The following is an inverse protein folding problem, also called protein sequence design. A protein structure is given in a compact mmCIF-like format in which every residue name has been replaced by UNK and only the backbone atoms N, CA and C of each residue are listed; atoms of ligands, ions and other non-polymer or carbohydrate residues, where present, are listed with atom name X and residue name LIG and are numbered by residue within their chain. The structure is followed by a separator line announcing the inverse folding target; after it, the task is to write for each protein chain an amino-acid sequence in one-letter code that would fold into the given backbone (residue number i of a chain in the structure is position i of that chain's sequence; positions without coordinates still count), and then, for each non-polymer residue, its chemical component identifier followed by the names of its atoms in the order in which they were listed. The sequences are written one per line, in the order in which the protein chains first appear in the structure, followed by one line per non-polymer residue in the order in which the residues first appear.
data_IF_289244129104
#
_entry.id   IF_289244129104
#
_cell.length_a   1.000
_cell.length_b   1.000
_cell.length_c   1.000
_cell.angle_alpha   90.00
_cell.angle_beta   90.00
_cell.angle_gamma   90.00
#
_symmetry.space_group_name_H-M   'P 1'
#
loop_
_entity.id
_entity.type
_entity.pdbx_description
1 polymer ?
2 polymer ?
3 non-polymer ?
4 non-polymer ?
5 non-polymer ?
6 non-polymer ?
7 non-polymer ?
8 non-polymer ?
9 water ?
#
# COMPACT_ATOMS: atom_id res chain seq x y z
N UNK A 2 2.35 -32.11 20.12
CA UNK A 2 1.14 -32.63 19.42
C UNK A 2 0.21 -33.29 20.44
N UNK A 3 -0.66 -32.54 21.18
CA UNK A 3 -1.22 -31.27 20.76
C UNK A 3 -0.25 -30.16 21.15
N UNK A 4 0.01 -29.22 20.22
CA UNK A 4 1.00 -28.13 20.40
C UNK A 4 0.43 -27.16 21.42
N UNK A 5 1.28 -26.45 22.17
CA UNK A 5 0.80 -25.46 23.13
C UNK A 5 -0.01 -24.35 22.46
N UNK A 6 -1.00 -23.81 23.18
CA UNK A 6 -1.75 -22.62 22.75
C UNK A 6 -0.82 -21.41 22.82
N UNK A 7 -0.54 -20.81 21.66
CA UNK A 7 0.34 -19.63 21.59
C UNK A 7 -0.55 -18.41 21.70
N UNK A 8 -0.15 -17.42 22.47
CA UNK A 8 -0.94 -16.18 22.53
C UNK A 8 -0.98 -15.56 21.14
N UNK A 9 -2.05 -14.86 20.80
CA UNK A 9 -2.12 -14.14 19.52
C UNK A 9 -0.91 -13.20 19.36
N UNK A 10 -0.54 -12.44 20.40
CA UNK A 10 0.56 -11.44 20.28
C UNK A 10 1.89 -12.18 20.06
N UNK A 11 2.14 -13.29 20.75
CA UNK A 11 3.41 -14.04 20.53
C UNK A 11 3.40 -14.61 19.11
N UNK A 12 2.31 -15.20 18.66
CA UNK A 12 2.24 -15.79 17.29
C UNK A 12 2.63 -14.71 16.29
N UNK A 13 2.03 -13.53 16.40
CA UNK A 13 2.22 -12.44 15.41
C UNK A 13 3.67 -11.97 15.40
N UNK A 14 4.27 -11.71 16.56
CA UNK A 14 5.68 -11.22 16.58
C UNK A 14 6.58 -12.34 16.08
N UNK A 15 6.24 -13.59 16.35
CA UNK A 15 7.06 -14.74 15.86
C UNK A 15 7.07 -14.74 14.34
N UNK A 16 5.90 -14.61 13.71
CA UNK A 16 5.87 -14.54 12.23
C UNK A 16 6.79 -13.42 11.75
N UNK A 17 6.64 -12.19 12.28
CA UNK A 17 7.45 -11.05 11.78
C UNK A 17 8.94 -11.24 12.09
N UNK A 18 9.31 -11.78 13.25
CA UNK A 18 10.74 -11.98 13.61
C UNK A 18 11.39 -13.01 12.72
N UNK A 19 10.67 -14.05 12.36
CA UNK A 19 11.32 -15.21 11.73
C UNK A 19 11.19 -15.16 10.20
N UNK A 20 10.31 -14.30 9.69
CA UNK A 20 10.18 -14.07 8.22
C UNK A 20 11.41 -13.33 7.70
N UNK A 21 12.05 -13.74 6.57
CA UNK A 21 13.20 -13.01 6.02
C UNK A 21 12.78 -11.84 5.13
N UNK A 22 13.72 -10.92 4.88
CA UNK A 22 13.59 -9.89 3.82
C UNK A 22 14.24 -10.46 2.57
N UNK A 23 13.53 -10.47 1.43
CA UNK A 23 14.07 -11.00 0.17
C UNK A 23 15.22 -10.14 -0.32
N UNK A 24 16.00 -10.72 -1.23
CA UNK A 24 17.14 -10.06 -1.87
C UNK A 24 16.66 -9.02 -2.86
N UNK A 25 17.59 -8.34 -3.51
CA UNK A 25 17.26 -7.18 -4.36
C UNK A 25 17.33 -7.59 -5.81
N UNK A 26 16.77 -6.74 -6.67
CA UNK A 26 16.92 -6.89 -8.14
C UNK A 26 16.76 -5.49 -8.74
N UNK A 27 17.27 -5.31 -9.96
CA UNK A 27 17.07 -4.04 -10.69
C UNK A 27 15.78 -4.13 -11.50
N UNK A 28 14.91 -3.14 -11.41
CA UNK A 28 13.68 -3.11 -12.24
C UNK A 28 13.61 -1.82 -13.05
N UNK A 29 12.78 -1.83 -14.08
CA UNK A 29 12.37 -0.60 -14.80
C UNK A 29 11.47 0.23 -13.87
N UNK A 30 11.66 1.56 -13.85
CA UNK A 30 10.91 2.43 -12.91
C UNK A 30 9.40 2.26 -13.13
N UNK A 31 8.95 1.98 -14.34
CA UNK A 31 7.48 1.86 -14.60
C UNK A 31 6.90 0.66 -13.87
N UNK A 32 7.71 -0.29 -13.44
CA UNK A 32 7.26 -1.47 -12.68
C UNK A 32 7.39 -1.25 -11.19
N UNK A 33 7.64 -0.01 -10.73
CA UNK A 33 7.97 0.28 -9.33
C UNK A 33 6.80 0.34 -8.36
N UNK A 34 5.54 0.22 -8.80
CA UNK A 34 4.37 0.37 -7.92
C UNK A 34 4.38 -0.69 -6.81
N UNK A 35 4.36 -0.25 -5.56
CA UNK A 35 4.32 -1.11 -4.36
C UNK A 35 5.70 -1.65 -4.03
N UNK A 36 6.71 -1.33 -4.82
CA UNK A 36 8.06 -1.85 -4.54
C UNK A 36 8.71 -0.94 -3.51
N UNK A 37 9.73 -1.46 -2.84
CA UNK A 37 10.52 -0.70 -1.85
C UNK A 37 11.92 -0.52 -2.43
N UNK A 38 12.40 0.72 -2.50
CA UNK A 38 13.77 1.02 -2.98
C UNK A 38 14.80 0.39 -2.05
N UNK A 39 15.79 -0.22 -2.64
CA UNK A 39 16.93 -0.79 -1.90
C UNK A 39 18.16 0.07 -2.21
N UNK A 40 17.98 1.23 -2.82
CA UNK A 40 19.10 2.22 -3.02
C UNK A 40 18.56 3.62 -2.76
N UNK A 41 19.45 4.54 -2.36
CA UNK A 41 19.17 5.98 -2.46
C UNK A 41 19.18 6.39 -3.93
N UNK A 42 18.35 7.37 -4.30
CA UNK A 42 18.27 7.84 -5.68
C UNK A 42 18.63 9.32 -5.67
N UNK A 43 19.50 9.71 -6.58
CA UNK A 43 20.13 11.04 -6.68
C UNK A 43 19.74 11.68 -8.01
N UNK A 44 19.49 13.00 -7.99
CA UNK A 44 19.31 13.81 -9.22
C UNK A 44 20.67 14.00 -9.85
N UNK A 45 20.76 13.82 -11.15
CA UNK A 45 22.02 14.14 -11.87
C UNK A 45 21.87 15.48 -12.60
N UNK A 46 20.68 16.07 -12.57
CA UNK A 46 20.37 17.34 -13.25
C UNK A 46 19.67 18.30 -12.29
N UNK A 47 19.70 19.60 -12.58
CA UNK A 47 18.87 20.62 -11.88
C UNK A 47 17.46 20.59 -12.49
N UNK A 48 16.46 20.81 -11.62
CA UNK A 48 15.05 21.13 -11.97
C UNK A 48 14.68 22.44 -11.29
N UNK A 49 14.34 23.49 -12.10
CA UNK A 49 14.50 23.47 -13.54
C UNK A 49 15.98 23.49 -13.90
N UNK A 50 16.40 22.98 -15.07
CA UNK A 50 17.79 23.07 -15.50
C UNK A 50 18.21 24.41 -16.12
N UNK A 51 17.24 25.30 -16.37
CA UNK A 51 17.42 26.71 -16.85
C UNK A 51 16.50 27.58 -15.98
N UNK A 52 16.74 28.90 -15.86
CA UNK A 52 15.79 29.77 -15.16
C UNK A 52 14.48 29.72 -15.97
N UNK A 53 13.37 29.40 -15.31
CA UNK A 53 12.06 29.16 -15.96
C UNK A 53 11.03 30.19 -15.52
N UNK A 54 10.22 30.63 -16.47
CA UNK A 54 9.07 31.52 -16.17
C UNK A 54 8.03 30.72 -15.39
N UNK A 55 7.51 31.33 -14.33
CA UNK A 55 6.34 30.80 -13.58
C UNK A 55 5.07 31.19 -14.35
N UNK A 56 5.15 32.15 -15.28
CA UNK A 56 3.95 32.79 -15.85
C UNK A 56 3.98 32.96 -17.36
N UNK A 57 2.80 33.04 -17.95
CA UNK A 57 2.56 33.62 -19.30
C UNK A 57 2.63 35.14 -19.13
N UNK A 58 3.56 35.78 -19.84
CA UNK A 58 3.75 37.23 -19.73
C UNK A 58 5.00 37.67 -20.45
N UNK A 59 5.81 38.48 -19.79
CA UNK A 59 7.01 39.11 -20.38
C UNK A 59 8.18 38.99 -19.43
N UNK A 60 9.32 38.65 -20.02
CA UNK A 60 10.62 38.75 -19.35
C UNK A 60 11.12 40.20 -19.46
N UNK A 61 11.43 40.84 -18.35
CA UNK A 61 11.74 42.29 -18.34
C UNK A 61 13.05 42.50 -17.58
N UNK A 62 13.53 43.74 -17.62
CA UNK A 62 14.49 44.33 -16.66
C UNK A 62 13.72 45.09 -15.60
N UNK A 63 13.76 44.63 -14.35
CA UNK A 63 13.09 45.27 -13.20
C UNK A 63 13.52 46.74 -13.09
N UNK A 64 14.79 47.04 -13.37
CA UNK A 64 15.38 48.40 -13.31
C UNK A 64 14.70 49.31 -14.34
N UNK A 65 14.14 48.80 -15.44
CA UNK A 65 13.35 49.61 -16.42
C UNK A 65 12.10 50.21 -15.73
N UNK A 66 11.59 49.57 -14.68
CA UNK A 66 10.31 49.89 -14.04
C UNK A 66 9.15 49.76 -15.02
N UNK A 67 7.97 50.33 -14.67
CA UNK A 67 6.82 50.38 -15.59
C UNK A 67 7.10 51.25 -16.83
N UNK A 68 6.30 51.06 -17.86
CA UNK A 68 6.39 51.89 -19.07
C UNK A 68 6.27 51.06 -20.30
N UNK A 69 6.54 51.68 -21.43
CA UNK A 69 6.20 51.13 -22.76
C UNK A 69 7.46 50.45 -23.30
N UNK A 70 7.30 49.25 -23.83
CA UNK A 70 8.45 48.38 -24.18
C UNK A 70 8.29 47.80 -25.58
N UNK A 71 9.41 47.70 -26.29
CA UNK A 71 9.48 46.93 -27.57
C UNK A 71 9.63 45.44 -27.21
N UNK A 72 8.79 44.63 -27.81
CA UNK A 72 8.84 43.14 -27.66
C UNK A 72 9.80 42.61 -28.72
N UNK A 73 11.00 42.16 -28.35
CA UNK A 73 12.02 41.74 -29.36
C UNK A 73 11.75 40.32 -29.91
N UNK A 74 10.79 39.59 -29.35
CA UNK A 74 10.46 38.22 -29.79
C UNK A 74 9.91 37.40 -28.64
N UNK A 75 9.89 36.06 -28.77
CA UNK A 75 9.28 35.15 -27.78
C UNK A 75 10.29 34.07 -27.37
N UNK A 76 10.31 33.75 -26.07
CA UNK A 76 10.99 32.54 -25.53
C UNK A 76 9.94 31.42 -25.55
N UNK A 77 10.14 30.43 -26.41
CA UNK A 77 9.19 29.32 -26.67
C UNK A 77 9.58 28.15 -25.77
N UNK A 78 8.59 27.43 -25.22
CA UNK A 78 8.82 26.17 -24.47
C UNK A 78 9.70 25.27 -25.33
N UNK A 79 10.80 24.76 -24.78
CA UNK A 79 11.64 23.72 -25.41
C UNK A 79 12.71 24.30 -26.31
N UNK A 80 12.99 25.60 -26.23
CA UNK A 80 13.97 26.27 -27.13
C UNK A 80 14.83 27.23 -26.29
N UNK A 81 16.15 27.13 -26.37
CA UNK A 81 17.05 28.11 -25.72
C UNK A 81 16.91 29.44 -26.48
N UNK A 82 16.57 30.56 -25.82
CA UNK A 82 16.50 31.87 -26.50
C UNK A 82 17.89 32.35 -26.92
N UNK A 83 17.99 33.00 -28.09
CA UNK A 83 19.26 33.50 -28.67
C UNK A 83 19.40 35.02 -28.53
N UNK A 84 18.41 35.73 -27.99
CA UNK A 84 18.51 37.21 -27.90
C UNK A 84 18.75 37.62 -26.46
N UNK A 85 19.32 38.81 -26.33
CA UNK A 85 19.61 39.47 -25.04
C UNK A 85 18.59 40.61 -24.93
N UNK A 86 17.88 40.65 -23.82
CA UNK A 86 16.93 41.76 -23.56
C UNK A 86 17.75 42.96 -23.07
N UNK A 87 17.69 44.07 -23.82
CA UNK A 87 18.36 45.35 -23.49
C UNK A 87 17.35 46.28 -22.84
N UNK A 88 17.79 47.36 -22.15
CA UNK A 88 16.85 48.33 -21.57
C UNK A 88 15.73 48.80 -22.52
N UNK A 89 14.50 48.85 -22.02
CA UNK A 89 13.30 49.27 -22.80
C UNK A 89 12.80 48.18 -23.72
N UNK A 90 13.34 46.96 -23.57
CA UNK A 90 12.86 45.81 -24.36
C UNK A 90 12.31 44.76 -23.39
N UNK A 91 11.51 43.86 -23.93
CA UNK A 91 11.03 42.64 -23.22
C UNK A 91 10.95 41.52 -24.25
N UNK A 92 10.76 40.32 -23.76
CA UNK A 92 10.51 39.16 -24.63
C UNK A 92 9.31 38.43 -24.06
N UNK A 93 8.37 38.07 -24.90
CA UNK A 93 7.24 37.22 -24.47
C UNK A 93 7.80 35.94 -23.89
N UNK A 94 7.13 35.45 -22.86
CA UNK A 94 7.45 34.13 -22.24
C UNK A 94 6.13 33.41 -21.93
N UNK A 95 6.20 32.09 -21.92
CA UNK A 95 5.12 31.21 -21.42
C UNK A 95 5.64 30.47 -20.18
N UNK A 96 4.72 29.91 -19.41
CA UNK A 96 5.00 29.06 -18.22
C UNK A 96 5.98 27.98 -18.64
N UNK A 97 7.08 27.89 -17.91
CA UNK A 97 8.12 26.85 -18.10
C UNK A 97 9.13 27.20 -19.17
N UNK A 98 9.02 28.35 -19.84
CA UNK A 98 9.96 28.76 -20.92
C UNK A 98 11.22 29.34 -20.27
N UNK A 99 12.40 29.24 -20.91
CA UNK A 99 13.61 29.82 -20.34
C UNK A 99 13.59 31.35 -20.33
N UNK A 100 14.18 31.94 -19.30
CA UNK A 100 14.40 33.42 -19.23
C UNK A 100 15.61 33.75 -20.12
N UNK A 101 15.45 34.68 -21.10
CA UNK A 101 16.54 35.05 -21.98
C UNK A 101 17.55 35.86 -21.18
N UNK A 102 18.79 35.91 -21.67
CA UNK A 102 19.86 36.76 -21.09
C UNK A 102 19.37 38.22 -21.18
N UNK A 103 19.68 39.00 -20.17
CA UNK A 103 19.33 40.44 -20.14
C UNK A 103 18.11 40.71 -19.27
N UNK A 104 17.25 39.69 -19.08
CA UNK A 104 15.99 39.81 -18.30
C UNK A 104 16.24 39.27 -16.93
N UNK A 105 15.58 39.80 -15.91
CA UNK A 105 15.82 39.37 -14.50
C UNK A 105 14.49 39.26 -13.75
N UNK A 106 13.38 39.42 -14.44
CA UNK A 106 12.06 39.30 -13.78
C UNK A 106 11.00 38.97 -14.82
N UNK A 107 9.90 38.42 -14.36
CA UNK A 107 8.75 38.15 -15.26
C UNK A 107 7.56 38.95 -14.74
N UNK A 108 6.85 39.58 -15.67
CA UNK A 108 5.58 40.30 -15.38
C UNK A 108 4.49 39.53 -16.12
N UNK A 109 3.47 39.09 -15.38
CA UNK A 109 2.39 38.25 -15.92
C UNK A 109 1.56 39.14 -16.85
N UNK A 110 0.91 38.54 -17.84
CA UNK A 110 0.20 39.27 -18.92
C UNK A 110 -0.89 40.15 -18.30
N UNK A 111 -1.48 39.76 -17.18
CA UNK A 111 -2.58 40.54 -16.57
C UNK A 111 -2.05 41.90 -16.08
N UNK A 112 -0.74 42.06 -15.85
CA UNK A 112 -0.14 43.33 -15.37
C UNK A 112 0.40 44.13 -16.56
N UNK A 113 -0.13 43.91 -17.75
CA UNK A 113 0.34 44.57 -18.98
C UNK A 113 -0.87 44.99 -19.80
N UNK A 114 -0.63 45.86 -20.77
CA UNK A 114 -1.62 46.15 -21.83
C UNK A 114 -0.88 46.16 -23.16
N UNK A 115 -1.44 45.46 -24.12
CA UNK A 115 -0.85 45.42 -25.47
C UNK A 115 -1.06 46.77 -26.14
N UNK A 116 0.00 47.33 -26.72
CA UNK A 116 -0.06 48.64 -27.44
C UNK A 116 -0.30 48.39 -28.93
N UNK A 117 0.50 47.49 -29.53
CA UNK A 117 0.61 47.32 -30.99
C UNK A 117 0.90 45.85 -31.35
N UNK A 118 0.22 45.34 -32.37
CA UNK A 118 0.47 43.97 -32.89
C UNK A 118 0.64 44.07 -34.41
N UNK A 119 1.02 42.98 -35.05
CA UNK A 119 1.24 42.88 -36.52
C UNK A 119 -0.10 43.05 -37.23
N UNK A 120 -0.06 43.41 -38.51
CA UNK A 120 -1.27 43.56 -39.36
C UNK A 120 -2.03 42.23 -39.38
N UNK A 121 -1.30 41.12 -39.53
CA UNK A 121 -1.84 39.72 -39.52
C UNK A 121 -2.47 39.40 -38.16
N UNK A 122 -2.04 40.06 -37.08
CA UNK A 122 -2.56 39.84 -35.72
C UNK A 122 -1.90 38.64 -35.07
N UNK A 123 -0.82 38.13 -35.67
CA UNK A 123 -0.08 36.92 -35.20
C UNK A 123 1.16 37.30 -34.39
N UNK A 124 1.43 38.60 -34.21
CA UNK A 124 2.72 39.01 -33.62
C UNK A 124 2.55 40.27 -32.76
N UNK A 125 2.85 40.18 -31.47
CA UNK A 125 2.84 41.35 -30.55
C UNK A 125 4.12 42.14 -30.75
N UNK A 126 4.05 43.47 -30.75
CA UNK A 126 5.21 44.33 -31.12
C UNK A 126 5.58 45.27 -29.97
N UNK A 127 4.61 45.75 -29.18
CA UNK A 127 4.89 46.76 -28.13
C UNK A 127 3.89 46.59 -26.99
N UNK A 128 4.34 46.73 -25.76
CA UNK A 128 3.47 46.45 -24.59
C UNK A 128 3.78 47.44 -23.50
N UNK A 129 2.75 47.75 -22.74
CA UNK A 129 2.86 48.61 -21.55
C UNK A 129 2.93 47.69 -20.34
N UNK A 130 4.03 47.81 -19.60
CA UNK A 130 4.26 47.14 -18.31
C UNK A 130 3.68 48.03 -17.23
N UNK A 131 2.66 47.58 -16.50
CA UNK A 131 1.91 48.46 -15.56
C UNK A 131 2.48 48.39 -14.15
N UNK A 132 3.45 47.52 -13.88
CA UNK A 132 3.90 47.31 -12.47
C UNK A 132 5.42 47.42 -12.40
N UNK A 133 5.91 47.64 -11.17
CA UNK A 133 7.33 47.58 -10.78
C UNK A 133 7.58 46.13 -10.36
N UNK A 134 8.28 45.38 -11.20
CA UNK A 134 8.63 43.98 -10.92
C UNK A 134 9.59 43.94 -9.72
N UNK A 135 9.32 43.04 -8.77
CA UNK A 135 10.34 42.62 -7.76
C UNK A 135 11.48 41.87 -8.47
N UNK A 136 12.75 42.02 -8.04
CA UNK A 136 13.87 41.34 -8.71
C UNK A 136 13.65 39.82 -8.61
N UNK A 137 13.83 39.11 -9.73
CA UNK A 137 13.65 37.65 -9.81
C UNK A 137 12.20 37.24 -9.75
N UNK A 138 11.28 38.19 -9.79
CA UNK A 138 9.82 37.93 -9.70
C UNK A 138 9.38 36.92 -10.77
N UNK A 139 8.64 35.89 -10.36
CA UNK A 139 7.96 34.87 -11.21
C UNK A 139 8.97 34.15 -12.11
N UNK A 140 10.16 33.93 -11.56
CA UNK A 140 11.21 33.07 -12.18
C UNK A 140 11.53 31.94 -11.19
N UNK A 141 11.60 30.70 -11.68
CA UNK A 141 12.16 29.55 -10.94
C UNK A 141 13.63 29.50 -11.29
N UNK A 142 14.55 29.86 -10.38
CA UNK A 142 15.97 29.79 -10.67
C UNK A 142 16.41 28.33 -10.92
N UNK A 143 17.51 28.14 -11.62
CA UNK A 143 18.13 26.80 -11.83
C UNK A 143 18.17 26.11 -10.47
N UNK A 144 17.66 24.88 -10.41
CA UNK A 144 17.80 24.01 -9.23
C UNK A 144 16.86 24.39 -8.12
N UNK A 145 15.91 25.27 -8.38
CA UNK A 145 14.89 25.69 -7.38
C UNK A 145 14.15 24.46 -6.84
N UNK A 146 13.77 23.52 -7.70
CA UNK A 146 12.90 22.39 -7.30
C UNK A 146 13.79 21.21 -6.87
N UNK A 147 14.82 20.91 -7.64
CA UNK A 147 15.76 19.80 -7.36
C UNK A 147 17.16 20.25 -7.75
N UNK A 148 18.14 19.97 -6.92
CA UNK A 148 19.55 20.30 -7.26
C UNK A 148 20.26 19.04 -7.72
N UNK A 149 21.16 19.21 -8.68
CA UNK A 149 22.10 18.13 -9.05
C UNK A 149 22.79 17.65 -7.77
N UNK A 150 22.88 16.34 -7.57
CA UNK A 150 23.57 15.74 -6.41
C UNK A 150 22.65 15.56 -5.20
N UNK A 151 21.43 16.09 -5.24
CA UNK A 151 20.44 15.92 -4.17
C UNK A 151 19.95 14.47 -4.14
N UNK A 152 19.74 13.93 -2.96
CA UNK A 152 19.04 12.64 -2.76
C UNK A 152 17.54 12.91 -2.83
N UNK A 153 16.84 12.41 -3.83
CA UNK A 153 15.39 12.70 -4.00
C UNK A 153 14.55 11.56 -3.41
N UNK A 154 15.09 10.36 -3.31
CA UNK A 154 14.35 9.24 -2.67
C UNK A 154 15.34 8.42 -1.86
N UNK A 155 14.96 8.11 -0.63
CA UNK A 155 15.80 7.29 0.27
C UNK A 155 15.50 5.79 0.09
N UNK A 156 16.53 4.94 0.24
CA UNK A 156 16.35 3.50 0.43
C UNK A 156 15.32 3.31 1.54
N UNK A 157 14.43 2.35 1.33
CA UNK A 157 13.35 2.01 2.28
C UNK A 157 12.03 2.64 1.85
N UNK A 158 12.03 3.47 0.80
CA UNK A 158 10.80 4.16 0.33
C UNK A 158 9.86 3.14 -0.35
N UNK A 159 8.61 3.10 0.06
CA UNK A 159 7.55 2.23 -0.46
C UNK A 159 6.80 3.02 -1.55
N UNK A 160 7.04 2.72 -2.82
CA UNK A 160 6.72 3.63 -3.96
C UNK A 160 5.26 3.51 -4.42
N UNK A 161 4.67 4.69 -4.66
CA UNK A 161 3.40 4.89 -5.38
C UNK A 161 3.61 5.73 -6.64
N UNK A 162 2.52 6.17 -7.29
CA UNK A 162 2.63 6.94 -8.53
C UNK A 162 3.56 8.15 -8.48
N UNK A 163 3.52 8.92 -7.39
CA UNK A 163 4.30 10.16 -7.27
C UNK A 163 5.80 9.84 -7.24
N UNK A 164 6.20 8.72 -6.63
CA UNK A 164 7.62 8.33 -6.57
C UNK A 164 8.05 7.92 -7.97
N UNK A 165 7.19 7.20 -8.69
CA UNK A 165 7.49 6.78 -10.09
C UNK A 165 7.72 8.03 -10.92
N UNK A 166 6.85 9.02 -10.74
CA UNK A 166 6.96 10.30 -11.45
C UNK A 166 8.25 11.05 -11.12
N UNK A 167 8.69 10.98 -9.87
CA UNK A 167 9.99 11.58 -9.46
C UNK A 167 11.17 10.85 -10.14
N UNK A 168 11.14 9.52 -10.18
CA UNK A 168 12.15 8.71 -10.95
C UNK A 168 12.19 9.16 -12.42
N UNK A 169 11.03 9.34 -13.02
CA UNK A 169 10.94 9.85 -14.41
C UNK A 169 11.60 11.23 -14.49
N UNK A 170 11.23 12.12 -13.58
CA UNK A 170 11.70 13.54 -13.55
C UNK A 170 13.23 13.55 -13.56
N UNK A 171 13.86 12.75 -12.71
CA UNK A 171 15.35 12.79 -12.62
C UNK A 171 16.00 11.81 -13.60
N UNK A 172 15.23 11.05 -14.36
CA UNK A 172 15.81 10.18 -15.41
C UNK A 172 16.52 8.98 -14.83
N UNK A 173 16.10 8.52 -13.66
CA UNK A 173 16.64 7.25 -13.08
C UNK A 173 15.62 6.16 -13.36
N UNK A 174 15.78 5.50 -14.49
CA UNK A 174 14.74 4.61 -15.08
C UNK A 174 14.97 3.17 -14.65
N UNK A 175 16.10 2.86 -14.01
CA UNK A 175 16.45 1.51 -13.50
C UNK A 175 16.76 1.64 -12.02
N UNK A 176 16.10 0.87 -11.16
CA UNK A 176 16.32 1.07 -9.72
C UNK A 176 16.42 -0.27 -9.02
N UNK A 177 17.23 -0.31 -7.99
CA UNK A 177 17.38 -1.49 -7.11
C UNK A 177 16.18 -1.51 -6.15
N UNK A 178 15.47 -2.63 -6.08
CA UNK A 178 14.31 -2.81 -5.16
C UNK A 178 14.39 -4.19 -4.55
N UNK A 179 13.63 -4.43 -3.48
CA UNK A 179 13.43 -5.81 -2.98
C UNK A 179 12.52 -6.57 -3.96
N UNK A 180 12.83 -7.84 -4.14
CA UNK A 180 11.95 -8.82 -4.80
C UNK A 180 10.61 -8.91 -4.06
N UNK A 181 9.57 -9.22 -4.81
CA UNK A 181 8.26 -9.67 -4.31
C UNK A 181 8.33 -11.16 -4.01
N UNK A 182 7.67 -11.60 -2.93
CA UNK A 182 7.54 -13.02 -2.68
C UNK A 182 6.70 -13.70 -3.74
N UNK A 183 7.13 -14.89 -4.15
CA UNK A 183 6.27 -15.81 -4.96
C UNK A 183 5.55 -16.74 -4.02
N UNK A 184 4.21 -16.82 -4.10
CA UNK A 184 3.38 -17.49 -3.07
C UNK A 184 2.57 -18.62 -3.70
N UNK A 185 2.85 -19.83 -3.24
CA UNK A 185 2.17 -21.06 -3.68
C UNK A 185 1.04 -21.37 -2.68
N UNK A 186 -0.15 -21.66 -3.21
CA UNK A 186 -1.35 -22.01 -2.41
C UNK A 186 -1.83 -23.42 -2.82
N UNK A 187 -2.09 -24.28 -1.83
CA UNK A 187 -2.71 -25.60 -2.07
C UNK A 187 -3.89 -25.78 -1.11
N UNK A 188 -4.90 -26.51 -1.57
CA UNK A 188 -5.98 -27.00 -0.70
C UNK A 188 -5.74 -28.47 -0.38
N UNK A 189 -6.28 -28.92 0.73
CA UNK A 189 -6.12 -30.32 1.20
C UNK A 189 -7.50 -30.87 1.50
N UNK A 190 -7.71 -32.14 1.22
CA UNK A 190 -8.93 -32.83 1.66
C UNK A 190 -9.47 -33.73 0.58
N UNK A 191 -9.78 -34.96 0.93
CA UNK A 191 -10.45 -35.93 0.03
C UNK A 191 -11.85 -35.48 -0.35
N UNK A 192 -12.45 -34.57 0.41
CA UNK A 192 -13.84 -34.10 0.18
C UNK A 192 -13.90 -32.99 -0.89
N UNK A 193 -12.77 -32.49 -1.40
CA UNK A 193 -12.77 -31.25 -2.20
C UNK A 193 -12.81 -31.56 -3.71
N UNK A 194 -13.65 -30.80 -4.41
CA UNK A 194 -13.73 -30.77 -5.88
C UNK A 194 -13.27 -29.41 -6.38
N UNK A 195 -12.88 -29.35 -7.64
CA UNK A 195 -12.57 -28.05 -8.28
C UNK A 195 -13.86 -27.25 -8.39
N UNK A 196 -13.72 -25.91 -8.36
CA UNK A 196 -14.84 -25.00 -8.60
C UNK A 196 -15.61 -25.34 -9.89
N UNK A 197 -14.90 -25.84 -10.90
CA UNK A 197 -15.47 -26.19 -12.21
C UNK A 197 -16.29 -27.49 -12.17
N UNK A 198 -16.21 -28.28 -11.12
CA UNK A 198 -16.86 -29.61 -11.04
C UNK A 198 -18.30 -29.51 -10.55
N UNK A 199 -19.17 -30.34 -11.10
CA UNK A 199 -20.48 -30.67 -10.48
C UNK A 199 -20.23 -31.49 -9.21
N UNK A 200 -21.09 -31.38 -8.21
CA UNK A 200 -20.90 -32.09 -6.92
C UNK A 200 -21.03 -33.59 -7.15
N UNK A 201 -20.28 -34.36 -6.36
CA UNK A 201 -20.38 -35.84 -6.29
C UNK A 201 -20.72 -36.16 -4.83
N UNK A 202 -21.27 -37.36 -4.54
CA UNK A 202 -21.61 -37.73 -3.17
C UNK A 202 -20.45 -37.52 -2.19
N UNK A 203 -20.74 -36.85 -1.08
CA UNK A 203 -19.76 -36.66 0.03
C UNK A 203 -18.82 -35.50 -0.20
N UNK A 204 -18.96 -34.73 -1.28
CA UNK A 204 -17.96 -33.72 -1.69
C UNK A 204 -18.51 -32.30 -1.71
N UNK A 205 -17.60 -31.34 -1.64
CA UNK A 205 -17.91 -29.90 -1.73
C UNK A 205 -16.86 -29.27 -2.63
N UNK A 206 -17.10 -28.04 -3.09
CA UNK A 206 -16.09 -27.34 -3.92
C UNK A 206 -15.04 -26.69 -3.01
N UNK A 207 -13.81 -26.67 -3.49
CA UNK A 207 -12.66 -25.97 -2.87
C UNK A 207 -12.87 -24.48 -3.06
N UNK A 208 -13.08 -23.73 -2.00
CA UNK A 208 -13.20 -22.24 -2.08
C UNK A 208 -11.94 -21.58 -1.53
N UNK A 209 -11.28 -22.18 -0.54
CA UNK A 209 -10.11 -21.52 0.10
C UNK A 209 -9.07 -21.16 -0.96
N UNK A 210 -8.78 -22.04 -1.91
CA UNK A 210 -7.65 -21.77 -2.84
C UNK A 210 -7.92 -20.45 -3.57
N UNK A 211 -9.12 -20.30 -4.10
CA UNK A 211 -9.58 -19.08 -4.82
C UNK A 211 -9.47 -17.86 -3.91
N UNK A 212 -9.96 -17.97 -2.69
CA UNK A 212 -10.07 -16.82 -1.76
C UNK A 212 -8.65 -16.38 -1.37
N UNK A 213 -7.80 -17.36 -1.05
CA UNK A 213 -6.42 -17.05 -0.58
C UNK A 213 -5.61 -16.50 -1.76
N UNK A 214 -5.71 -17.12 -2.94
CA UNK A 214 -4.95 -16.63 -4.11
C UNK A 214 -5.39 -15.20 -4.42
N UNK A 215 -6.70 -14.95 -4.38
CA UNK A 215 -7.23 -13.60 -4.69
C UNK A 215 -6.71 -12.60 -3.66
N UNK A 216 -6.67 -12.99 -2.39
CA UNK A 216 -6.19 -12.15 -1.27
C UNK A 216 -4.72 -11.79 -1.51
N UNK A 217 -3.89 -12.74 -1.93
CA UNK A 217 -2.45 -12.50 -2.20
C UNK A 217 -2.29 -11.61 -3.45
N UNK A 218 -3.08 -11.92 -4.51
CA UNK A 218 -2.99 -11.17 -5.77
C UNK A 218 -3.41 -9.72 -5.54
N UNK A 219 -4.37 -9.48 -4.66
CA UNK A 219 -4.85 -8.12 -4.36
C UNK A 219 -3.69 -7.23 -3.87
N UNK A 220 -2.72 -7.81 -3.17
CA UNK A 220 -1.55 -7.09 -2.61
C UNK A 220 -0.41 -7.02 -3.61
N UNK A 221 -0.57 -7.57 -4.82
CA UNK A 221 0.39 -7.38 -5.91
C UNK A 221 1.43 -8.49 -6.03
N UNK A 222 1.29 -9.58 -5.30
CA UNK A 222 2.34 -10.63 -5.28
C UNK A 222 2.02 -11.73 -6.28
N UNK A 223 3.06 -12.24 -6.97
CA UNK A 223 2.89 -13.37 -7.88
C UNK A 223 2.48 -14.63 -7.11
N UNK A 224 1.65 -15.48 -7.74
CA UNK A 224 1.12 -16.71 -7.08
C UNK A 224 1.34 -17.95 -7.94
N UNK A 225 1.30 -19.11 -7.29
CA UNK A 225 1.37 -20.46 -7.95
C UNK A 225 0.24 -21.31 -7.39
N UNK A 226 -0.57 -21.84 -8.29
CA UNK A 226 -1.75 -22.64 -7.93
C UNK A 226 -1.27 -24.09 -7.77
N UNK A 227 -1.21 -24.63 -6.56
CA UNK A 227 -0.74 -26.03 -6.36
C UNK A 227 -1.92 -27.02 -6.31
N UNK A 228 -3.15 -26.60 -6.57
CA UNK A 228 -4.30 -27.52 -6.66
C UNK A 228 -4.75 -28.09 -5.32
N UNK A 229 -5.47 -29.21 -5.43
CA UNK A 229 -6.09 -29.96 -4.33
C UNK A 229 -5.21 -31.17 -4.06
N UNK A 230 -4.83 -31.37 -2.80
CA UNK A 230 -3.99 -32.51 -2.37
C UNK A 230 -4.79 -33.38 -1.42
N UNK A 231 -4.81 -34.68 -1.69
CA UNK A 231 -5.53 -35.65 -0.84
C UNK A 231 -4.97 -35.69 0.57
N UNK A 232 -5.77 -36.24 1.49
CA UNK A 232 -5.41 -36.43 2.92
C UNK A 232 -4.51 -37.64 3.04
N UNK A 233 -3.29 -37.56 2.54
CA UNK A 233 -2.29 -38.66 2.72
C UNK A 233 -0.88 -38.08 2.72
N UNK A 234 -0.02 -38.57 3.64
CA UNK A 234 1.32 -38.00 3.85
C UNK A 234 2.18 -37.90 2.59
N UNK A 235 2.12 -38.90 1.71
CA UNK A 235 3.07 -38.94 0.57
C UNK A 235 2.72 -37.80 -0.39
N UNK A 236 1.44 -37.71 -0.72
CA UNK A 236 0.95 -36.67 -1.64
C UNK A 236 1.24 -35.28 -1.03
N UNK A 237 1.03 -35.14 0.28
CA UNK A 237 1.22 -33.81 0.91
C UNK A 237 2.70 -33.46 0.83
N UNK A 238 3.58 -34.41 1.10
CA UNK A 238 5.05 -34.17 1.02
C UNK A 238 5.45 -33.77 -0.40
N UNK A 239 4.91 -34.45 -1.41
CA UNK A 239 5.21 -34.15 -2.83
C UNK A 239 4.78 -32.72 -3.20
N UNK A 240 3.58 -32.33 -2.77
CA UNK A 240 3.03 -30.99 -3.05
C UNK A 240 3.91 -29.94 -2.35
N UNK A 241 4.27 -30.19 -1.08
CA UNK A 241 5.09 -29.23 -0.31
C UNK A 241 6.47 -29.08 -0.98
N UNK A 242 7.06 -30.17 -1.48
CA UNK A 242 8.37 -30.12 -2.19
C UNK A 242 8.24 -29.30 -3.48
N UNK A 243 7.13 -29.46 -4.20
CA UNK A 243 6.90 -28.63 -5.41
C UNK A 243 6.82 -27.15 -4.99
N UNK A 244 6.08 -26.83 -3.94
CA UNK A 244 5.94 -25.44 -3.48
C UNK A 244 7.29 -24.84 -3.07
N UNK A 245 8.09 -25.58 -2.32
CA UNK A 245 9.44 -25.11 -1.89
C UNK A 245 10.30 -24.83 -3.12
N UNK A 246 10.22 -25.68 -4.13
CA UNK A 246 10.98 -25.54 -5.38
C UNK A 246 10.55 -24.27 -6.14
N UNK A 247 9.24 -23.98 -6.19
CA UNK A 247 8.69 -22.96 -7.13
C UNK A 247 8.44 -21.64 -6.41
N UNK A 248 8.50 -21.58 -5.08
CA UNK A 248 8.00 -20.36 -4.39
C UNK A 248 8.81 -20.00 -3.14
N UNK A 249 8.62 -18.78 -2.63
CA UNK A 249 9.28 -18.29 -1.39
C UNK A 249 8.40 -18.68 -0.21
N UNK A 250 7.10 -18.77 -0.45
CA UNK A 250 6.09 -18.95 0.62
C UNK A 250 5.14 -20.05 0.16
N UNK A 251 4.78 -20.95 1.08
CA UNK A 251 3.76 -22.00 0.80
C UNK A 251 2.61 -21.80 1.81
N UNK A 252 1.41 -21.65 1.28
CA UNK A 252 0.17 -21.60 2.07
C UNK A 252 -0.59 -22.89 1.78
N UNK A 253 -0.90 -23.65 2.83
CA UNK A 253 -1.88 -24.76 2.80
C UNK A 253 -3.11 -24.31 3.57
N UNK A 254 -4.23 -24.97 3.34
CA UNK A 254 -5.39 -24.89 4.26
C UNK A 254 -5.89 -26.31 4.52
N UNK A 255 -6.50 -26.51 5.68
CA UNK A 255 -7.03 -27.81 6.10
C UNK A 255 -6.00 -28.73 6.72
N UNK A 256 -6.46 -29.78 7.41
CA UNK A 256 -5.62 -30.86 7.96
C UNK A 256 -4.67 -30.42 9.07
N UNK A 257 -4.99 -29.37 9.82
CA UNK A 257 -4.12 -28.91 10.94
C UNK A 257 -4.78 -29.12 12.32
N UNK A 258 -6.04 -29.55 12.41
CA UNK A 258 -6.64 -29.84 13.74
C UNK A 258 -6.14 -31.22 14.20
N UNK A 259 -6.71 -31.75 15.27
CA UNK A 259 -6.28 -33.04 15.87
C UNK A 259 -7.13 -34.21 15.35
N UNK A 260 -7.85 -34.03 14.24
CA UNK A 260 -8.64 -35.10 13.57
C UNK A 260 -7.77 -36.27 13.12
N UNK A 261 -8.40 -37.41 12.81
CA UNK A 261 -7.67 -38.67 12.53
C UNK A 261 -6.78 -38.49 11.29
N UNK A 262 -7.30 -37.87 10.24
CA UNK A 262 -6.58 -37.74 8.94
C UNK A 262 -6.11 -36.29 8.74
N UNK A 263 -5.90 -35.55 9.83
CA UNK A 263 -5.25 -34.21 9.80
C UNK A 263 -3.75 -34.50 9.91
N UNK A 264 -2.98 -34.53 8.80
CA UNK A 264 -1.56 -35.01 8.77
C UNK A 264 -0.51 -33.90 8.55
N UNK A 265 -0.89 -32.66 8.34
CA UNK A 265 0.10 -31.66 7.84
C UNK A 265 1.26 -31.47 8.82
N UNK A 266 0.98 -31.37 10.13
CA UNK A 266 2.01 -31.11 11.18
C UNK A 266 3.04 -32.26 11.16
N UNK A 267 2.62 -33.53 11.10
CA UNK A 267 3.55 -34.70 11.06
C UNK A 267 4.46 -34.55 9.85
N UNK A 268 3.88 -34.23 8.69
CA UNK A 268 4.64 -34.17 7.41
C UNK A 268 5.66 -33.03 7.48
N UNK A 269 5.24 -31.86 7.95
CA UNK A 269 6.13 -30.68 8.08
C UNK A 269 7.31 -31.02 9.00
N UNK A 270 7.07 -31.77 10.07
CA UNK A 270 8.14 -32.00 11.08
C UNK A 270 9.01 -33.18 10.65
N UNK A 271 8.43 -34.37 10.48
CA UNK A 271 9.17 -35.66 10.28
C UNK A 271 9.69 -35.77 8.84
N UNK A 272 8.84 -35.56 7.84
CA UNK A 272 9.19 -35.76 6.41
C UNK A 272 9.96 -34.54 5.89
N UNK A 273 9.41 -33.33 6.03
CA UNK A 273 10.02 -32.11 5.43
C UNK A 273 11.15 -31.56 6.30
N UNK A 274 11.20 -31.87 7.61
CA UNK A 274 12.22 -31.40 8.59
C UNK A 274 12.17 -29.89 8.77
N UNK A 275 10.97 -29.32 8.71
CA UNK A 275 10.74 -27.88 8.94
C UNK A 275 10.65 -27.65 10.44
N UNK A 276 10.90 -26.42 10.85
CA UNK A 276 10.72 -25.96 12.24
C UNK A 276 9.34 -25.33 12.37
N UNK A 277 8.45 -25.99 13.09
CA UNK A 277 7.11 -25.48 13.43
C UNK A 277 7.25 -24.58 14.66
N UNK A 278 6.98 -23.29 14.52
CA UNK A 278 7.18 -22.32 15.61
C UNK A 278 5.92 -22.26 16.47
N UNK A 279 4.74 -22.48 15.88
CA UNK A 279 3.47 -22.63 16.63
C UNK A 279 2.51 -23.45 15.77
N UNK A 280 1.64 -24.19 16.46
CA UNK A 280 0.73 -25.16 15.85
C UNK A 280 -0.69 -24.94 16.34
N UNK A 281 -0.87 -24.10 17.35
CA UNK A 281 -2.20 -23.68 17.83
C UNK A 281 -2.07 -22.24 18.29
N UNK A 282 -3.10 -21.47 18.07
CA UNK A 282 -3.10 -20.04 18.47
C UNK A 282 -4.38 -19.81 19.27
N UNK A 283 -4.24 -19.16 20.42
CA UNK A 283 -5.41 -18.83 21.25
C UNK A 283 -6.15 -17.63 20.63
N UNK A 284 -7.00 -17.91 19.65
CA UNK A 284 -7.67 -16.88 18.82
C UNK A 284 -8.95 -17.49 18.25
N UNK A 285 -9.89 -16.63 17.89
CA UNK A 285 -11.20 -17.07 17.31
C UNK A 285 -11.54 -16.23 16.09
N UNK A 286 -11.72 -16.82 14.88
CA UNK A 286 -11.42 -18.23 14.58
C UNK A 286 -9.91 -18.43 14.42
N UNK A 287 -9.46 -19.69 14.28
CA UNK A 287 -8.07 -19.97 13.84
C UNK A 287 -7.24 -20.72 14.86
N UNK A 288 -7.86 -21.46 15.78
CA UNK A 288 -7.16 -22.29 16.80
C UNK A 288 -6.01 -23.09 16.20
N UNK A 289 -6.15 -23.84 15.08
CA UNK A 289 -5.07 -24.72 14.63
C UNK A 289 -4.01 -24.09 13.73
N UNK A 290 -3.97 -22.77 13.61
CA UNK A 290 -3.05 -22.07 12.66
C UNK A 290 -1.61 -22.48 12.96
N UNK A 291 -0.86 -22.79 11.91
CA UNK A 291 0.48 -23.37 12.03
C UNK A 291 1.45 -22.54 11.18
N UNK A 292 2.58 -22.19 11.77
CA UNK A 292 3.67 -21.43 11.11
C UNK A 292 4.95 -22.22 11.23
N UNK A 293 5.62 -22.40 10.08
CA UNK A 293 6.86 -23.17 9.99
C UNK A 293 7.85 -22.43 9.09
N UNK A 294 9.13 -22.67 9.35
CA UNK A 294 10.24 -22.21 8.50
C UNK A 294 11.09 -23.40 8.10
N UNK A 295 11.71 -23.29 6.93
CA UNK A 295 12.57 -24.37 6.42
C UNK A 295 13.77 -23.69 5.78
N UNK A 296 14.95 -23.96 6.33
CA UNK A 296 16.18 -23.33 5.84
C UNK A 296 16.83 -24.36 4.92
N UNK A 297 17.03 -23.99 3.67
CA UNK A 297 17.73 -24.85 2.68
C UNK A 297 18.82 -24.01 2.03
N UNK A 298 20.09 -24.34 2.28
CA UNK A 298 21.25 -23.72 1.57
C UNK A 298 21.13 -22.20 1.77
N UNK A 299 20.99 -21.78 3.02
CA UNK A 299 20.95 -20.36 3.44
C UNK A 299 19.77 -19.63 2.85
N UNK A 300 18.73 -20.34 2.39
CA UNK A 300 17.44 -19.69 1.99
C UNK A 300 16.37 -20.10 2.99
N UNK A 301 15.63 -19.14 3.53
CA UNK A 301 14.50 -19.46 4.45
C UNK A 301 13.17 -19.49 3.67
N UNK A 302 12.54 -20.65 3.59
CA UNK A 302 11.15 -20.80 3.06
C UNK A 302 10.18 -20.59 4.22
N UNK A 303 9.04 -19.96 3.97
CA UNK A 303 8.03 -19.86 5.05
C UNK A 303 6.76 -20.59 4.63
N UNK A 304 6.20 -21.28 5.62
CA UNK A 304 5.02 -22.16 5.42
C UNK A 304 3.97 -21.76 6.42
N UNK A 305 2.78 -21.44 5.90
CA UNK A 305 1.58 -21.20 6.71
C UNK A 305 0.63 -22.33 6.43
N UNK A 306 0.33 -23.12 7.45
CA UNK A 306 -0.69 -24.18 7.33
C UNK A 306 -1.94 -23.65 8.00
N UNK A 307 -2.83 -23.06 7.21
CA UNK A 307 -4.02 -22.41 7.76
C UNK A 307 -5.11 -23.45 7.98
N UNK A 308 -6.10 -23.11 8.81
CA UNK A 308 -7.22 -24.01 9.06
C UNK A 308 -8.11 -24.15 7.83
N UNK A 309 -8.83 -25.27 7.79
CA UNK A 309 -9.67 -25.62 6.64
C UNK A 309 -10.94 -24.80 6.57
N UNK A 310 -11.52 -24.43 7.70
CA UNK A 310 -12.77 -23.62 7.70
C UNK A 310 -12.53 -22.38 6.85
N UNK A 311 -13.35 -22.13 5.80
CA UNK A 311 -13.15 -20.99 4.91
C UNK A 311 -13.06 -19.63 5.62
N UNK A 312 -13.87 -19.42 6.62
CA UNK A 312 -13.83 -18.13 7.34
C UNK A 312 -12.49 -18.05 8.08
N UNK A 313 -12.10 -19.11 8.79
CA UNK A 313 -10.78 -19.15 9.49
C UNK A 313 -9.64 -18.89 8.50
N UNK A 314 -9.66 -19.55 7.34
CA UNK A 314 -8.55 -19.48 6.37
C UNK A 314 -8.34 -18.03 5.92
N UNK A 315 -9.41 -17.31 5.56
CA UNK A 315 -9.26 -15.90 5.05
C UNK A 315 -8.88 -14.95 6.20
N UNK A 316 -9.42 -15.19 7.40
CA UNK A 316 -9.13 -14.29 8.54
C UNK A 316 -7.66 -14.44 8.92
N UNK A 317 -7.18 -15.68 9.04
CA UNK A 317 -5.78 -15.94 9.47
C UNK A 317 -4.83 -15.51 8.33
N UNK A 318 -5.22 -15.65 7.07
CA UNK A 318 -4.40 -15.18 5.93
C UNK A 318 -4.16 -13.66 6.10
N UNK A 319 -5.20 -12.90 6.47
CA UNK A 319 -5.14 -11.43 6.64
C UNK A 319 -4.27 -11.09 7.86
N UNK A 320 -4.42 -11.81 8.97
CA UNK A 320 -3.66 -11.52 10.22
C UNK A 320 -2.17 -11.87 10.11
N UNK A 321 -1.81 -13.04 9.58
CA UNK A 321 -0.44 -13.59 9.65
C UNK A 321 0.26 -13.46 8.30
N UNK A 322 -0.43 -13.83 7.22
CA UNK A 322 0.26 -14.03 5.93
C UNK A 322 0.63 -12.67 5.33
N UNK A 323 -0.34 -11.76 5.22
CA UNK A 323 -0.12 -10.49 4.49
C UNK A 323 1.02 -9.69 5.14
N UNK A 324 1.08 -9.53 6.49
CA UNK A 324 2.22 -8.85 7.10
C UNK A 324 3.57 -9.51 6.82
N UNK A 325 3.61 -10.83 6.81
CA UNK A 325 4.86 -11.54 6.45
C UNK A 325 5.28 -11.16 5.02
N UNK A 326 4.34 -11.17 4.09
CA UNK A 326 4.67 -10.88 2.68
C UNK A 326 5.17 -9.43 2.57
N UNK A 327 4.60 -8.52 3.36
CA UNK A 327 5.01 -7.10 3.37
C UNK A 327 6.47 -7.00 3.84
N UNK A 328 6.81 -7.76 4.85
CA UNK A 328 8.18 -7.81 5.35
C UNK A 328 9.09 -8.36 4.23
N UNK A 329 8.68 -9.46 3.59
CA UNK A 329 9.56 -10.10 2.58
C UNK A 329 9.80 -9.14 1.40
N UNK A 330 8.84 -8.29 1.01
CA UNK A 330 9.03 -7.37 -0.10
C UNK A 330 9.67 -6.06 0.35
N UNK A 331 10.22 -5.99 1.57
CA UNK A 331 11.15 -4.93 1.98
C UNK A 331 10.48 -3.79 2.73
N UNK A 332 9.20 -3.90 3.05
CA UNK A 332 8.50 -2.81 3.79
C UNK A 332 9.04 -2.79 5.22
N UNK A 333 9.55 -1.63 5.63
CA UNK A 333 10.34 -1.54 6.87
C UNK A 333 9.45 -1.81 8.08
N UNK A 334 8.25 -1.23 8.09
CA UNK A 334 7.25 -1.52 9.14
C UNK A 334 6.10 -2.26 8.48
N UNK A 335 6.08 -3.60 8.53
CA UNK A 335 5.08 -4.37 7.78
C UNK A 335 3.73 -4.52 8.46
N UNK A 336 3.60 -3.95 9.65
CA UNK A 336 2.38 -4.05 10.48
C UNK A 336 1.21 -3.42 9.73
N UNK A 337 0.00 -4.00 9.89
CA UNK A 337 -1.17 -3.49 9.21
C UNK A 337 -1.59 -2.17 9.84
N UNK A 338 -2.39 -1.41 9.14
CA UNK A 338 -2.98 -0.17 9.66
C UNK A 338 -4.18 -0.53 10.50
N UNK A 339 -4.24 0.01 11.70
CA UNK A 339 -5.35 -0.26 12.64
C UNK A 339 -6.06 1.06 12.91
N UNK A 340 -7.37 1.09 12.72
CA UNK A 340 -8.13 2.35 12.93
C UNK A 340 -9.17 2.13 14.02
N UNK A 341 -9.73 3.24 14.50
CA UNK A 341 -10.83 3.23 15.49
C UNK A 341 -12.16 3.39 14.75
N UNK A 342 -13.10 2.51 15.03
CA UNK A 342 -14.47 2.56 14.47
C UNK A 342 -15.49 2.31 15.58
N UNK A 343 -16.76 2.58 15.29
CA UNK A 343 -17.90 2.33 16.21
C UNK A 343 -18.61 1.04 15.80
N UNK A 344 -18.83 0.15 16.77
CA UNK A 344 -19.61 -1.08 16.56
C UNK A 344 -21.01 -0.72 16.10
N UNK A 345 -21.47 -1.38 15.04
CA UNK A 345 -22.85 -1.18 14.52
C UNK A 345 -23.84 -2.06 15.32
N UNK A 346 -23.36 -3.03 16.09
CA UNK A 346 -24.18 -4.06 16.76
C UNK A 346 -23.53 -4.53 18.06
N UNK A 347 -24.33 -4.70 19.11
CA UNK A 347 -23.94 -5.42 20.35
C UNK A 347 -23.21 -6.71 19.96
N UNK A 348 -22.17 -7.07 20.69
CA UNK A 348 -21.45 -8.34 20.44
C UNK A 348 -20.96 -8.90 21.78
N UNK A 349 -21.08 -10.23 21.90
CA UNK A 349 -20.61 -11.04 23.05
C UNK A 349 -19.10 -11.28 22.85
N UNK A 350 -18.33 -11.10 23.91
CA UNK A 350 -16.87 -11.33 23.88
C UNK A 350 -16.59 -12.79 24.25
N UNK A 351 -15.52 -13.32 23.70
CA UNK A 351 -15.08 -14.71 23.89
C UNK A 351 -13.87 -14.62 24.80
N UNK A 352 -13.52 -15.71 25.52
CA UNK A 352 -12.24 -15.76 26.21
C UNK A 352 -11.05 -15.51 25.27
N UNK A 353 -11.16 -15.91 23.99
CA UNK A 353 -10.09 -15.68 22.98
C UNK A 353 -10.30 -14.32 22.34
N UNK A 354 -9.22 -13.60 21.96
CA UNK A 354 -9.35 -12.47 21.06
C UNK A 354 -10.04 -12.96 19.78
N UNK A 355 -10.96 -12.14 19.29
CA UNK A 355 -11.90 -12.54 18.22
C UNK A 355 -11.81 -11.57 17.05
N UNK A 356 -11.92 -12.09 15.85
CA UNK A 356 -11.72 -11.32 14.61
C UNK A 356 -12.85 -11.63 13.65
N UNK A 357 -13.38 -10.61 13.01
CA UNK A 357 -14.49 -10.77 12.05
C UNK A 357 -14.35 -9.72 10.94
N UNK A 358 -14.52 -10.15 9.70
CA UNK A 358 -14.60 -9.26 8.52
C UNK A 358 -15.73 -8.26 8.71
N UNK A 359 -15.53 -7.01 8.28
CA UNK A 359 -16.55 -5.96 8.39
C UNK A 359 -16.39 -4.99 7.23
N UNK A 360 -17.36 -4.11 7.14
CA UNK A 360 -17.33 -2.95 6.24
C UNK A 360 -17.29 -1.67 7.07
N UNK A 361 -16.32 -0.84 6.76
CA UNK A 361 -16.11 0.50 7.33
C UNK A 361 -16.82 1.53 6.45
N UNK A 362 -17.63 2.36 7.10
CA UNK A 362 -18.43 3.42 6.44
C UNK A 362 -18.33 4.70 7.27
N UNK A 363 -18.01 5.80 6.62
CA UNK A 363 -18.01 7.15 7.23
C UNK A 363 -19.39 7.75 6.96
N UNK A 364 -20.09 8.21 8.00
CA UNK A 364 -21.44 8.81 7.92
C UNK A 364 -21.40 10.33 7.90
N UNK A 365 -22.11 10.96 6.96
CA UNK A 365 -22.16 12.43 6.83
C UNK A 365 -20.92 13.06 7.49
N UNK A 366 -21.09 13.92 8.49
CA UNK A 366 -19.91 14.50 9.18
C UNK A 366 -19.41 13.93 10.53
N UNK A 367 -19.82 12.73 10.93
CA UNK A 367 -19.32 12.07 12.16
C UNK A 367 -17.85 11.71 11.99
N UNK A 368 -17.01 12.06 12.97
CA UNK A 368 -15.58 11.83 12.89
C UNK A 368 -15.16 10.36 12.71
N UNK A 369 -15.81 9.43 13.41
CA UNK A 369 -15.41 8.01 13.38
C UNK A 369 -16.32 7.25 12.44
N UNK A 370 -15.76 6.26 11.72
CA UNK A 370 -16.55 5.38 10.87
C UNK A 370 -17.33 4.34 11.69
N UNK A 371 -18.37 3.79 11.09
CA UNK A 371 -19.07 2.60 11.61
C UNK A 371 -18.47 1.34 11.01
N UNK A 372 -18.34 0.31 11.84
CA UNK A 372 -17.96 -1.06 11.42
C UNK A 372 -19.20 -1.94 11.45
N UNK A 373 -19.64 -2.39 10.29
CA UNK A 373 -20.72 -3.40 10.24
C UNK A 373 -20.14 -4.76 9.86
N UNK A 374 -20.23 -5.70 10.80
CA UNK A 374 -19.83 -7.11 10.59
C UNK A 374 -20.54 -7.64 9.35
N UNK A 375 -19.85 -8.45 8.57
CA UNK A 375 -20.39 -9.10 7.34
C UNK A 375 -21.13 -10.39 7.71
N UNK A 376 -21.06 -10.81 8.98
CA UNK A 376 -21.67 -12.06 9.49
C UNK A 376 -23.01 -11.82 10.16
N UNK A 383 -27.94 -3.16 0.45
CA UNK A 383 -26.90 -2.29 -0.16
C UNK A 383 -25.51 -2.52 0.47
N UNK A 384 -25.41 -2.95 1.74
CA UNK A 384 -24.09 -3.28 2.37
C UNK A 384 -23.46 -4.45 1.58
N UNK A 385 -24.29 -5.33 1.06
CA UNK A 385 -23.81 -6.48 0.29
C UNK A 385 -23.21 -6.01 -1.06
N UNK A 386 -23.43 -4.77 -1.54
CA UNK A 386 -22.78 -4.28 -2.80
C UNK A 386 -21.27 -4.06 -2.60
N UNK A 387 -20.79 -3.96 -1.35
CA UNK A 387 -19.36 -3.65 -1.10
C UNK A 387 -18.67 -4.86 -0.47
N UNK A 388 -17.39 -5.03 -0.76
CA UNK A 388 -16.56 -6.11 -0.19
C UNK A 388 -16.02 -5.69 1.20
N UNK A 389 -15.74 -6.65 2.07
CA UNK A 389 -15.14 -6.38 3.39
C UNK A 389 -13.90 -5.52 3.18
N UNK A 390 -13.76 -4.46 3.98
CA UNK A 390 -12.52 -3.62 3.98
C UNK A 390 -11.90 -3.57 5.39
N UNK A 391 -12.46 -4.28 6.35
CA UNK A 391 -11.89 -4.28 7.70
C UNK A 391 -12.01 -5.62 8.36
N UNK A 392 -11.19 -5.79 9.37
CA UNK A 392 -11.28 -6.95 10.27
C UNK A 392 -11.46 -6.38 11.68
N UNK A 393 -12.67 -6.53 12.22
CA UNK A 393 -12.96 -6.19 13.63
C UNK A 393 -11.96 -6.91 14.53
N UNK A 394 -11.32 -6.21 15.43
CA UNK A 394 -10.41 -6.81 16.43
C UNK A 394 -11.07 -6.70 17.82
N UNK A 395 -11.75 -7.73 18.24
CA UNK A 395 -12.49 -7.72 19.51
C UNK A 395 -11.61 -8.23 20.64
N UNK A 396 -11.62 -7.52 21.79
CA UNK A 396 -10.82 -7.92 22.94
C UNK A 396 -11.31 -9.19 23.63
N UNK A 397 -10.41 -9.98 24.23
CA UNK A 397 -10.81 -11.08 25.11
C UNK A 397 -11.72 -10.56 26.22
N UNK A 398 -12.77 -11.29 26.52
CA UNK A 398 -13.67 -10.95 27.64
C UNK A 398 -12.85 -10.90 28.93
N UNK A 399 -13.39 -10.20 29.93
CA UNK A 399 -12.85 -10.08 31.30
C UNK A 399 -14.02 -10.17 32.29
N UNK A 400 -13.73 -10.14 33.59
CA UNK A 400 -14.79 -9.99 34.62
C UNK A 400 -15.54 -8.69 34.34
N UNK A 401 -14.80 -7.59 34.12
CA UNK A 401 -15.38 -6.26 33.76
C UNK A 401 -16.29 -6.39 32.54
N UNK A 402 -15.78 -6.95 31.42
CA UNK A 402 -16.42 -6.87 30.08
C UNK A 402 -16.73 -8.24 29.50
N UNK A 403 -18.01 -8.53 29.32
CA UNK A 403 -18.54 -9.80 28.77
C UNK A 403 -19.28 -9.48 27.47
N UNK A 404 -19.42 -8.20 27.16
CA UNK A 404 -20.29 -7.70 26.07
C UNK A 404 -19.79 -6.32 25.64
N UNK A 405 -19.89 -6.01 24.35
CA UNK A 405 -19.62 -4.65 23.83
C UNK A 405 -20.92 -4.16 23.19
N UNK A 406 -21.20 -2.87 23.27
CA UNK A 406 -22.51 -2.32 22.85
C UNK A 406 -22.34 -1.53 21.56
N UNK A 407 -23.37 -1.56 20.73
CA UNK A 407 -23.50 -0.65 19.57
C UNK A 407 -23.03 0.75 19.94
N UNK A 408 -22.10 1.32 19.17
CA UNK A 408 -21.54 2.66 19.36
C UNK A 408 -20.19 2.66 20.05
N UNK A 409 -19.82 1.58 20.73
CA UNK A 409 -18.49 1.51 21.41
C UNK A 409 -17.38 1.50 20.36
N UNK A 410 -16.27 2.15 20.69
CA UNK A 410 -15.08 2.36 19.83
C UNK A 410 -14.23 1.08 19.89
N UNK A 411 -13.98 0.50 18.74
CA UNK A 411 -13.18 -0.76 18.64
C UNK A 411 -12.05 -0.58 17.60
N UNK A 412 -11.02 -1.37 17.74
CA UNK A 412 -9.90 -1.45 16.75
C UNK A 412 -10.41 -2.22 15.53
N UNK A 413 -10.12 -1.72 14.34
CA UNK A 413 -10.43 -2.45 13.09
C UNK A 413 -9.18 -2.43 12.22
N UNK A 414 -8.72 -3.61 11.80
CA UNK A 414 -7.57 -3.70 10.89
C UNK A 414 -8.03 -3.48 9.44
N UNK A 415 -7.34 -2.60 8.73
CA UNK A 415 -7.69 -2.27 7.32
C UNK A 415 -7.26 -3.46 6.43
N UNK A 416 -8.19 -4.05 5.69
CA UNK A 416 -7.85 -5.16 4.76
C UNK A 416 -8.28 -4.84 3.33
N UNK A 417 -8.91 -3.69 3.10
CA UNK A 417 -9.48 -3.19 1.82
C UNK A 417 -9.14 -1.74 1.48
N UNK A 418 -9.23 -1.43 0.18
CA UNK A 418 -8.72 -0.21 -0.47
C UNK A 418 -9.83 0.52 -1.23
N UNK A 419 -10.45 1.51 -0.60
CA UNK A 419 -11.64 2.18 -1.16
C UNK A 419 -11.29 2.91 -2.46
N UNK B 1 2.42 -1.74 20.35
CA UNK B 1 1.48 -2.26 19.31
C UNK B 1 1.02 -3.66 19.68
N UNK B 2 -0.27 -3.93 19.49
CA UNK B 2 -0.88 -5.26 19.72
C UNK B 2 -1.78 -5.60 18.53
N UNK B 3 -1.73 -6.86 18.10
CA UNK B 3 -2.63 -7.40 17.06
C UNK B 3 -3.95 -7.80 17.74
N UNK B 4 -4.02 -7.64 19.06
CA UNK B 4 -5.27 -7.95 19.83
C UNK B 4 -6.02 -6.65 20.08
N UNK B 5 -7.30 -6.60 19.73
CA UNK B 5 -8.17 -5.43 19.93
C UNK B 5 -8.17 -5.00 21.39
N UNK B 6 -8.10 -3.70 21.63
CA UNK B 6 -8.12 -3.10 22.99
C UNK B 6 -9.56 -2.98 23.48
N UNK B 7 -9.75 -2.82 24.78
CA UNK B 7 -11.05 -2.48 25.41
C UNK B 7 -11.24 -0.98 25.29
N UNK B 8 -12.49 -0.47 25.22
CA UNK B 8 -12.73 0.97 25.15
C UNK B 8 -12.26 1.69 26.42
N UNK B 9 -11.46 2.75 26.26
CA UNK B 9 -10.91 3.57 27.39
C UNK B 9 -11.97 4.61 27.82
N UNK B 10 -11.65 5.44 28.82
CA UNK B 10 -12.61 6.33 29.50
C UNK B 10 -13.95 5.59 29.61
N UNK B 11 -13.98 4.49 30.37
CA UNK B 11 -15.12 3.55 30.46
C UNK B 11 -14.80 2.42 31.46
N UNK C 1 -35.82 23.50 24.11
CA UNK C 1 -35.43 23.04 25.49
C UNK C 1 -36.46 22.03 25.99
N UNK C 2 -35.98 20.99 26.67
CA UNK C 2 -36.83 19.96 27.28
C UNK C 2 -36.32 19.67 28.70
N UNK C 3 -37.25 19.51 29.61
CA UNK C 3 -36.94 19.08 31.01
C UNK C 3 -36.84 17.55 31.01
N UNK C 4 -37.06 16.91 29.87
CA UNK C 4 -36.94 15.42 29.74
C UNK C 4 -35.57 15.09 29.13
N UNK C 5 -34.82 14.22 29.78
CA UNK C 5 -33.50 13.78 29.33
C UNK C 5 -33.57 13.17 27.94
N UNK C 6 -32.59 13.50 27.11
CA UNK C 6 -32.56 12.99 25.72
C UNK C 6 -31.82 11.66 25.67
N UNK C 7 -31.86 11.01 24.51
CA UNK C 7 -31.09 9.77 24.25
C UNK C 7 -29.81 10.19 23.50
N UNK C 8 -28.72 9.39 23.49
CA UNK C 8 -27.52 9.77 22.72
C UNK C 8 -27.95 9.95 21.25
N UNK C 9 -27.56 11.07 20.63
CA UNK C 9 -28.07 11.45 19.28
C UNK C 9 -27.73 10.46 18.17
N UNK C 10 -26.45 10.08 18.02
CA UNK C 10 -26.17 9.12 16.92
C UNK C 10 -25.72 7.80 17.53
N UNK C 11 -26.65 6.85 17.52
CA UNK C 11 -26.44 5.51 18.10
C UNK C 11 -27.70 4.67 17.89
X LIG D 1 -17.35 -0.20 -3.86
X LIG D 1 -16.43 0.76 -3.13
X LIG D 1 -17.01 2.06 -3.19
X LIG D 1 -15.09 0.83 -3.82
X LIG D 1 -16.28 0.30 -1.67
X LIG D 1 -16.15 1.33 -0.60
X LIG D 1 -16.26 0.71 0.64
X LIG D 1 -14.81 1.90 -0.70
X LIG E 1 -16.01 -16.61 2.26
X LIG E 1 -16.84 -16.01 2.97
X LIG E 1 -14.77 -16.50 2.40
X LIG E 1 -16.53 -17.49 1.11
X LIG F 1 -9.93 9.12 -4.31
X LIG F 1 -9.70 8.34 -5.60
X LIG F 1 -8.63 8.97 -6.33
X LIG F 1 -10.99 8.42 -6.44
X LIG F 1 -9.25 6.92 -5.27
X LIG F 1 -10.39 5.94 -5.10
X LIG F 1 -11.77 6.26 -5.34
X LIG F 1 -10.18 4.59 -4.56
X LIG G 1 -10.21 2.45 4.18
X LIG G 1 -10.50 2.74 3.01
X LIG G 1 -9.69 3.27 5.02
X LIG G 1 -10.56 1.05 4.66
X LIG H 1 14.19 12.82 1.57
X LIG H 1 14.58 12.43 0.45
X LIG H 1 14.95 13.16 2.48
X LIG H 1 12.68 12.86 1.89
X LIG I 1 -12.80 -3.97 -4.25
X LIG I 1 -14.02 -4.05 -3.91
X LIG I 1 -12.07 -2.91 -4.17
X LIG I 1 -12.16 -5.25 -4.76
X LIG J 1 -28.77 -4.63 2.36
X LIG J 1 -29.87 -4.18 2.00
X LIG J 1 -28.08 -4.12 3.27
X LIG J 1 -28.21 -5.83 1.59
X LIG K 1 -9.34 -27.48 -13.74
X LIG K 1 -8.81 -27.92 -14.79
X LIG K 1 -9.27 -26.30 -13.39
X LIG K 1 -10.08 -28.45 -12.84
X LIG L 1 -9.59 -31.74 5.79
X LIG M 1 -9.48 -31.28 10.65
X LIG N 1 -8.68 -28.28 10.09
X LIG N 1 -8.14 -29.68 10.40
X LIG N 1 -7.62 -27.27 9.83
X LIG N 1 -9.69 -27.80 11.11
X LIG N 1 -10.23 -29.62 8.03
X LIG N 1 -10.68 -30.61 9.09
X LIG N 1 -9.34 -30.15 6.96
X LIG N 1 -9.58 -28.36 8.73
X LIG N 1 -11.52 -28.93 7.39
X LIG N 1 -12.40 -28.22 8.27
X LIG N 1 -13.67 -27.91 7.52
X LIG N 1 -13.36 -27.00 6.44
X LIG N 1 -14.33 -29.13 6.88
X LIG N 1 -15.73 -28.94 6.98
X LIG N 1 -13.77 -29.08 5.46
X LIG N 1 -14.59 -29.82 4.60
X LIG N 1 -13.74 -27.57 5.22
X LIG N 1 -12.77 -27.16 4.22
X LIG N 1 -11.46 -27.56 4.20
X LIG N 1 -10.81 -27.13 3.16
X LIG N 1 -11.72 -26.40 2.42
X LIG N 1 -11.61 -25.70 1.22
X LIG N 1 -10.50 -25.67 0.47
X LIG N 1 -12.72 -25.10 0.73
X LIG N 1 -13.85 -25.20 1.46
X LIG N 1 -14.06 -25.83 2.61
X LIG N 1 -12.95 -26.43 3.06
X LIG O 1 11.83 -18.73 -6.45
X LIG O 1 11.82 -19.89 -5.45
X LIG O 1 10.58 -17.88 -6.20
X LIG O 1 11.82 -19.26 -7.89
X LIG O 1 13.10 -17.88 -6.25
X LIG P 1 -25.31 1.80 24.06
X LIG P 1 -24.91 2.74 23.37
X LIG P 1 -25.62 3.34 22.41
X LIG P 1 -24.86 4.31 21.89
X LIG P 1 -23.71 4.28 22.56
X LIG P 1 -22.76 5.05 22.36
X LIG P 1 -23.72 3.32 23.47
X LIG P 1 -22.73 3.03 24.31
X LIG P 1 -22.84 1.97 25.20
X LIG P 1 -21.79 1.66 26.05
X LIG P 1 -21.58 3.80 24.29
X LIG P 1 -20.53 3.50 25.16
X LIG P 1 -20.65 2.44 26.04
X LIG P 1 -19.63 2.16 26.85
X LIG P 1 -18.52 2.85 27.01
X LIG P 1 -18.26 3.92 26.44
X LIG P 1 -17.71 2.24 27.89
X LIG P 1 -18.33 1.13 28.28
X LIG P 1 -19.50 1.09 27.63
X LIG P 1 -20.33 0.18 27.75
#
# INVERSE_FOLDING_TARGET
MSPFPLTSMDKAFITVLEMTPVLGTEIINYRDGMGRVLAQDVYAKDNLPPFPASVKDGYAVRAADGPGDRFIIGESQAGEQPTQTVMPGQVMRVTTGAPIPCGADAVVQVEDTELIRESDDGTEELEVRILVQARPGQDIRPIGHDIKRGECVLAKGTHMGPSEIGLLATVGVTEVEVNKFPVVAVMSTGNELLNPEDDLLPGKIRDSNRSTLLATIQEHGYPTINLGIVGDNPDDLLNALNEGISRADVIITSGGVSMGEKDYLKQVLDIDLHAQIHFGRVFMKPGLPTTFATLDIDGVRKIIFALPGNPVSAVVTCNLFVVPALRKMQGILDPRPTIIKARLSCDVKLDPRPEYHRCILTWHHQEPLPWAQSTGNQMSSRLMSMRSANGLLMLPPKTEQYVELHKGEVVDVMVIGRL
FSIVGSLPRDC
FSIVGSLPRDC
MPD C1 C2 O2 CM C3 C4 O4 C5
ACT C O OXT CH3
MPD C1 C2 O2 CM C3 C4 O4 C5
ACT C O OXT CH3
ACT C O OXT CH3
ACT C O OXT CH3
ACT C O OXT CH3
ACT C O OXT CH3
MG MG
MG MG
ADP PB O1B O2B O3B PA O1A O2A O3A O5' C5' C4' O4' C3' O3' C2' O2' C1' N9 C8 N7 C5 C6 N6 N1 C2 N3 C4
PO4 P O1 O2 O3 O4
3F7 OAA CAO CAI CAJ CAP OAB NAS CAM CAF CAH CAE CAG CAN NAT CAQ OAC CAK CAL CAR OAD
#
